data_IF_431126716440
#
_entry.id   IF_431126716440
#
_cell.length_a   1.000
_cell.length_b   1.000
_cell.length_c   1.000
_cell.angle_alpha   90.00
_cell.angle_beta   90.00
_cell.angle_gamma   90.00
#
_symmetry.space_group_name_H-M   'P 1'
#
loop_
_entity.id
_entity.type
_entity.pdbx_description
1 polymer ?
#
# COMPACT_ATOMS: atom_id res chain seq x y z
N UNK A 1 15.32 26.57 -8.61
CA UNK A 1 14.83 26.25 -7.46
C UNK A 1 15.03 24.69 -7.23
N UNK A 2 15.55 24.30 -6.17
CA UNK A 2 16.12 22.97 -6.09
C UNK A 2 14.33 22.06 -5.35
N UNK A 3 14.05 22.12 -6.54
CA UNK A 3 12.26 21.79 -6.49
C UNK A 3 12.78 20.41 -5.67
N UNK A 4 12.28 19.83 -4.75
CA UNK A 4 12.55 18.64 -3.86
C UNK A 4 11.54 17.87 -3.90
N UNK A 5 12.64 16.85 -4.47
CA UNK A 5 11.78 15.96 -5.87
C UNK A 5 10.92 15.02 -4.49
N UNK A 6 11.35 14.95 -3.10
CA UNK A 6 9.67 14.04 -2.11
C UNK A 6 8.23 15.31 -2.52
N UNK A 7 8.47 16.38 -3.11
CA UNK A 7 7.36 16.82 -3.34
C UNK A 7 6.64 16.49 -4.89
N UNK A 8 7.37 15.98 -5.78
CA UNK A 8 7.26 15.80 -6.81
C UNK A 8 6.19 14.17 -6.85
N UNK A 9 6.85 13.14 -5.56
CA UNK A 9 6.68 12.03 -5.67
C UNK A 9 5.19 11.67 -5.14
N UNK A 10 4.26 10.84 -5.90
CA UNK A 10 2.83 11.40 -5.90
C UNK A 10 2.15 9.83 -5.27
N UNK A 11 3.18 8.74 -6.05
CA UNK A 11 3.10 7.44 -5.48
C UNK A 11 3.76 6.35 -5.48
N UNK A 12 3.82 5.16 -4.80
CA UNK A 12 4.57 3.93 -5.12
C UNK A 12 4.05 2.52 -4.96
N UNK A 13 5.04 1.73 -6.33
CA UNK A 13 4.31 0.16 -6.22
C UNK A 13 5.06 -0.24 -5.14
N UNK A 14 4.85 -1.24 -4.05
CA UNK A 14 5.22 -2.17 -3.48
C UNK A 14 4.68 -3.85 -3.57
N UNK A 15 5.54 -4.40 -3.46
CA UNK A 15 5.49 -6.29 -3.05
C UNK A 15 5.68 -6.31 -1.80
N UNK A 16 4.64 -6.88 -0.91
CA UNK A 16 4.86 -7.40 0.60
C UNK A 16 4.67 -8.68 0.43
N UNK A 17 5.74 -9.57 1.00
CA UNK A 17 5.17 -10.95 1.15
C UNK A 17 5.39 -10.91 2.98
N UNK A 18 4.03 -12.13 3.16
CA UNK A 18 3.70 -11.91 4.13
C UNK A 18 2.88 -13.42 4.60
N UNK A 19 3.64 -14.21 6.04
CA UNK A 19 2.85 -15.18 5.86
C UNK A 19 1.46 -15.02 7.10
N UNK A 20 0.37 -16.07 6.39
CA UNK A 20 -1.20 -16.03 7.67
C UNK A 20 -0.96 -16.79 8.67
N UNK A 21 -1.31 -16.69 9.55
CA UNK A 21 -1.69 -18.13 10.67
C UNK A 21 -2.33 -19.07 10.25
N UNK A 22 -2.99 -18.93 9.59
CA UNK A 22 -3.42 -20.76 8.94
C UNK A 22 -3.48 -20.42 7.14
N UNK A 23 -3.02 -21.52 6.62
CA UNK A 23 -3.24 -22.00 5.20
C UNK A 23 -4.81 -21.42 4.82
N UNK A 24 -4.50 -20.89 3.52
CA UNK A 24 -5.72 -20.46 2.62
C UNK A 24 -5.06 -20.45 0.90
N UNK A 25 -6.76 -20.71 0.22
CA UNK A 25 -6.31 -20.90 -0.95
C UNK A 25 -6.22 -19.57 -2.36
N UNK A 26 -5.48 -19.56 -3.08
CA UNK A 26 -4.87 -18.53 -3.69
C UNK A 26 -7.10 -17.86 -3.87
N UNK A 27 -8.39 -18.04 -4.15
CA UNK A 27 -9.06 -17.79 -4.19
C UNK A 27 -9.60 -16.95 -3.08
N UNK A 28 -9.65 -17.73 -1.90
CA UNK A 28 -9.68 -17.02 -0.58
C UNK A 28 -9.26 -15.72 -1.02
N UNK A 29 -7.21 -15.54 -0.56
CA UNK A 29 -7.10 -14.30 -0.49
C UNK A 29 -7.42 -13.14 -1.64
N UNK A 30 -7.48 -13.78 -2.45
CA UNK A 30 -7.86 -12.82 -3.68
C UNK A 30 -9.42 -12.15 -3.27
N UNK A 31 -10.48 -13.27 -2.89
CA UNK A 31 -11.72 -12.47 -2.40
C UNK A 31 -11.46 -11.34 -1.67
N UNK A 32 -10.60 -12.07 -0.20
CA UNK A 32 -10.47 -10.77 0.57
C UNK A 32 -10.05 -9.71 0.23
N UNK A 33 -9.06 -9.41 -0.71
CA UNK A 33 -8.50 -8.17 -1.74
C UNK A 33 -9.95 -7.07 -1.86
N UNK A 34 -10.49 -8.33 -3.06
CA UNK A 34 -11.78 -7.88 -3.34
C UNK A 34 -13.01 -6.67 -2.63
N UNK A 35 -12.89 -7.34 -1.42
CA UNK A 35 -13.99 -7.69 -0.66
C UNK A 35 -13.09 -6.35 0.62
N UNK A 36 -11.84 -5.71 0.12
CA UNK A 36 -11.29 -4.83 1.08
C UNK A 36 -11.49 -3.45 0.10
N UNK A 37 -10.99 -3.55 -1.38
CA UNK A 37 -11.44 -2.99 -2.10
C UNK A 37 -12.36 -2.10 -2.66
N UNK A 38 -13.25 -2.92 -2.36
CA UNK A 38 -15.02 -2.60 -2.23
C UNK A 38 -15.73 -2.01 -1.41
N UNK A 39 -15.30 -1.53 0.16
CA UNK A 39 -14.94 -0.77 1.21
C UNK A 39 -15.21 0.65 0.23
N UNK A 40 -16.30 1.33 0.76
CA UNK A 40 -16.04 3.01 0.72
C UNK A 40 -15.04 3.69 1.38
N UNK A 41 -15.26 3.38 2.56
CA UNK A 41 -14.35 3.65 3.90
C UNK A 41 -13.14 2.53 4.42
N UNK A 42 -11.89 2.71 4.54
CA UNK A 42 -11.02 1.70 5.65
C UNK A 42 -10.50 2.79 6.82
N UNK A 43 -11.25 2.45 7.90
CA UNK A 43 -10.87 3.61 9.15
C UNK A 43 -9.66 2.74 9.85
N UNK A 44 -7.86 3.86 9.88
CA UNK A 44 -6.95 3.06 10.86
C UNK A 44 -6.94 4.25 11.73
N UNK A 45 -6.10 4.00 12.84
CA UNK A 45 -5.43 5.06 13.73
C UNK A 45 -3.65 5.17 13.68
N UNK A 46 -3.76 6.25 13.38
CA UNK A 46 -2.76 6.99 13.00
C UNK A 46 -2.00 7.96 13.80
N UNK A 47 -1.12 7.30 14.33
CA UNK A 47 -0.35 7.84 15.74
C UNK A 47 0.70 9.77 15.09
N UNK A 48 0.06 10.77 15.52
CA UNK A 48 0.48 11.84 15.22
C UNK A 48 1.03 12.91 16.46
N UNK A 49 1.79 13.92 16.43
CA UNK A 49 2.07 14.61 17.48
C UNK A 49 0.75 15.10 18.60
N UNK A 50 -0.36 15.16 18.26
CA UNK A 50 -1.59 14.87 19.20
C UNK A 50 -2.15 13.67 19.10
N UNK A 51 -1.46 12.73 19.17
CA UNK A 51 -2.33 11.34 19.82
C UNK A 51 -2.69 10.99 18.98
N UNK A 52 -3.42 9.95 18.87
CA UNK A 52 -4.07 9.14 17.47
C UNK A 52 -5.26 9.55 16.93
N UNK A 53 -5.19 9.43 15.65
CA UNK A 53 -6.61 9.96 15.22
C UNK A 53 -6.89 9.43 14.11
N UNK A 54 -8.23 8.74 13.67
CA UNK A 54 -8.73 7.91 12.63
C UNK A 54 -8.51 8.55 10.95
N UNK A 55 -8.30 7.75 10.27
CA UNK A 55 -7.70 7.95 8.99
C UNK A 55 -8.38 7.44 7.89
N UNK A 56 -9.39 7.73 7.04
CA UNK A 56 -9.63 6.95 5.73
C UNK A 56 -8.67 6.55 5.07
N UNK A 57 -8.12 5.13 4.77
CA UNK A 57 -6.79 5.25 3.62
C UNK A 57 -7.58 4.94 2.71
N UNK A 58 -8.85 4.41 2.11
CA UNK A 58 -9.07 4.37 0.96
C UNK A 58 -8.85 4.46 -0.02
N UNK A 59 -8.90 6.03 -0.27
CA UNK A 59 -8.57 6.79 -1.06
C UNK A 59 -6.94 6.89 -1.43
N UNK A 60 -6.04 6.02 -0.59
CA UNK A 60 -4.91 6.00 -0.67
C UNK A 60 -4.23 4.85 -1.30
N UNK A 61 -5.00 3.69 -1.58
CA UNK A 61 -4.57 2.43 -2.28
C UNK A 61 -5.24 2.60 -3.40
N UNK A 62 -4.34 2.75 -4.66
CA UNK A 62 -4.56 2.67 -6.18
C UNK A 62 -5.12 1.79 -7.03
N UNK A 63 -4.15 0.74 -6.55
CA UNK A 63 -4.90 -0.87 -6.59
C UNK A 63 -4.00 -1.47 -5.56
N UNK A 64 -4.61 -2.93 -5.60
CA UNK A 64 -4.04 -4.28 -4.74
C UNK A 64 -4.19 -5.17 -5.77
N UNK A 65 -3.89 -6.37 -5.20
CA UNK A 65 -3.85 -7.91 -5.91
C UNK A 65 -3.17 -8.37 -4.71
N UNK A 66 -3.31 -9.80 -4.86
CA UNK A 66 -2.89 -10.99 -4.11
C UNK A 66 -2.43 -12.10 -4.73
N UNK A 67 -1.31 -13.43 -4.77
CA UNK A 67 -0.93 -13.83 -5.57
C UNK A 67 -0.82 -14.91 -3.98
N UNK A 68 -0.77 -16.53 -4.15
CA UNK A 68 -0.28 -17.54 -3.18
C UNK A 68 1.00 -17.89 -3.75
N UNK A 69 1.92 -17.40 -2.78
CA UNK A 69 3.58 -18.15 -3.06
C UNK A 69 4.07 -19.29 -2.45
N UNK A 70 3.54 -19.80 -1.11
CA UNK A 70 3.69 -20.91 -0.78
C UNK A 70 2.17 -21.24 0.68
N UNK A 71 2.07 -22.30 0.77
CA UNK A 71 0.83 -22.69 1.30
C UNK A 71 0.30 -22.05 2.68
N UNK A 72 0.99 -21.00 3.14
CA UNK A 72 0.57 -20.05 4.20
C UNK A 72 1.15 -18.51 3.92
N UNK A 73 1.83 -18.48 3.20
CA UNK A 73 2.62 -17.45 2.29
C UNK A 73 1.96 -16.65 0.97
N UNK A 74 2.03 -15.46 0.74
CA UNK A 74 1.24 -14.69 -0.02
C UNK A 74 2.00 -13.78 0.08
N UNK A 75 1.77 -12.96 -1.26
CA UNK A 75 2.56 -11.25 -1.74
C UNK A 75 1.15 -10.81 -1.98
N UNK A 76 1.38 -9.14 -1.44
CA UNK A 76 0.61 -8.41 -2.34
C UNK A 76 1.02 -7.43 -2.75
N UNK A 77 0.51 -6.97 -3.81
CA UNK A 77 1.11 -6.04 -4.91
C UNK A 77 0.39 -4.39 -5.17
N UNK A 78 0.73 -3.95 -4.47
CA UNK A 78 0.22 -2.90 -4.14
C UNK A 78 0.60 -1.35 -4.58
N UNK A 79 -0.37 -0.60 -5.41
CA UNK A 79 0.20 0.98 -5.93
C UNK A 79 -0.68 1.68 -5.02
N UNK A 80 0.28 2.43 -3.73
CA UNK A 80 -0.14 3.29 -2.88
C UNK A 80 0.28 5.04 -3.26
N UNK A 81 -0.56 5.71 -2.46
CA UNK A 81 -0.28 7.27 -2.69
C UNK A 81 0.94 7.58 -2.07
N UNK A 82 2.06 8.16 -2.08
CA UNK A 82 3.27 8.52 -1.77
C UNK A 82 3.64 10.04 -1.83
N UNK A 83 4.06 10.32 -0.94
CA UNK A 83 4.62 11.80 -0.71
C UNK A 83 4.66 12.68 0.39
N UNK A 84 4.45 13.82 0.43
CA UNK A 84 4.92 14.67 1.74
C UNK A 84 3.57 14.68 2.44
N UNK A 85 2.45 14.90 1.62
CA UNK A 85 1.37 15.30 2.35
C UNK A 85 0.25 13.68 2.32
N UNK A 86 0.68 13.23 0.80
CA UNK A 86 -0.44 12.05 1.34
C UNK A 86 0.43 10.73 0.78
N UNK A 87 0.78 9.97 1.88
CA UNK A 87 1.57 9.27 1.93
C UNK A 87 0.49 7.44 2.97
N UNK A 88 0.26 7.06 2.17
CA UNK A 88 0.05 5.10 2.94
C UNK A 88 1.53 4.42 2.85
N UNK A 89 1.71 3.62 3.93
CA UNK A 89 2.77 2.99 4.72
C UNK A 89 2.28 1.76 4.28
N UNK A 90 3.17 0.69 3.22
CA UNK A 90 2.94 -0.60 3.07
C UNK A 90 2.85 -1.24 4.44
N UNK A 91 3.24 -1.05 5.81
CA UNK A 91 2.84 -2.23 7.03
C UNK A 91 1.77 -1.74 7.08
N UNK A 92 1.38 0.09 7.37
CA UNK A 92 -0.10 0.28 7.64
C UNK A 92 -1.31 0.14 6.61
N UNK A 93 -1.03 -0.36 5.44
CA UNK A 93 -1.87 -1.25 4.77
C UNK A 93 -2.01 -2.53 5.14
N UNK A 94 -1.02 -3.26 5.53
CA UNK A 94 -1.25 -4.86 5.86
C UNK A 94 -1.83 -4.99 7.08
N UNK A 95 -1.95 -4.17 7.90
CA UNK A 95 -1.96 -3.97 9.27
C UNK A 95 -3.50 -3.89 8.95
N UNK A 96 -4.27 -2.60 8.21
CA UNK A 96 -5.51 -2.70 7.93
C UNK A 96 -5.90 -3.86 6.91
N UNK A 97 -5.43 -4.70 6.18
CA UNK A 97 -6.36 -5.55 5.17
C UNK A 97 -6.28 -6.77 6.36
N UNK A 98 -5.34 -6.72 7.42
CA UNK A 98 -5.68 -8.13 8.72
C UNK A 98 -6.79 -7.92 9.31
N UNK A 99 -6.98 -6.36 9.16
CA UNK A 99 -8.09 -6.19 10.58
C UNK A 99 -9.51 -6.16 9.28
N UNK A 100 -9.35 -5.57 8.27
CA UNK A 100 -10.65 -5.79 7.60
C UNK A 100 -11.21 -7.30 7.07
N UNK A 101 -9.98 -8.09 6.79
CA UNK A 101 -9.80 -9.37 6.54
C UNK A 101 -10.26 -10.71 7.70
N UNK A 102 -10.29 -9.83 8.66
CA UNK A 102 -10.47 -10.73 10.25
C UNK A 102 -9.47 -11.94 10.33
N UNK A 103 -8.16 -11.90 9.65
CA UNK A 103 -6.57 -12.59 9.35
C UNK A 103 -6.09 -11.74 10.63
N UNK A 104 -4.94 -12.90 11.08
CA UNK A 104 -3.45 -12.45 11.29
C UNK A 104 -2.25 -12.38 10.51
N UNK A 105 -1.45 -12.10 10.45
CA UNK A 105 -0.93 -11.95 9.84
C UNK A 105 0.76 -11.63 10.01
N UNK A 106 2.11 -12.10 9.52
CA UNK A 106 2.98 -11.32 9.81
C UNK A 106 3.87 -10.90 8.54
N UNK A 107 4.15 -9.56 8.67
CA UNK A 107 5.20 -9.31 7.38
C UNK A 107 6.50 -10.28 7.55
N UNK A 108 6.96 -10.60 6.24
CA UNK A 108 8.19 -11.49 6.00
C UNK A 108 8.84 -10.37 5.06
N UNK A 109 8.46 -9.74 3.81
CA UNK A 109 9.48 -8.27 3.51
C UNK A 109 8.75 -7.42 3.15
N UNK A 110 9.02 -6.31 2.82
CA UNK A 110 7.82 -4.92 2.12
C UNK A 110 9.49 -4.43 0.92
N UNK A 111 8.67 -4.55 -0.26
CA UNK A 111 9.62 -3.48 -0.97
C UNK A 111 9.29 -2.53 -1.82
N UNK A 112 9.52 -1.59 -1.50
CA UNK A 112 9.06 -0.53 -2.28
C UNK A 112 9.90 -1.03 -4.26
N UNK A 113 8.71 -0.92 -5.17
CA UNK A 113 9.52 -1.37 -6.34
C UNK A 113 9.83 -0.47 -6.88
N UNK A 114 8.91 0.87 -7.11
CA UNK A 114 8.97 1.94 -7.68
C UNK A 114 8.62 3.18 -6.89
N UNK A 115 8.89 4.33 -7.12
CA UNK A 115 8.61 5.62 -6.90
C UNK A 115 7.60 6.35 -8.34
N UNK A 116 6.75 6.62 -8.03
CA UNK A 116 6.04 7.74 -9.34
C UNK A 116 6.26 9.24 -8.68
N UNK A 117 6.56 10.22 -9.63
CA UNK A 117 6.24 11.78 -9.48
C UNK A 117 4.80 12.12 -10.51
N UNK A 118 4.02 13.26 -10.41
CA UNK A 118 3.25 13.97 -10.99
C UNK A 118 3.52 15.27 -11.93
N UNK A 119 4.46 14.73 -12.50
CA UNK A 119 5.25 15.48 -13.57
C UNK A 119 4.10 15.45 -14.70
N UNK A 120 3.63 16.30 -15.43
CA UNK A 120 3.30 16.22 -16.85
C UNK A 120 1.74 15.61 -16.72
N UNK A 121 1.04 15.13 -16.68
CA UNK A 121 0.11 13.80 -17.12
C UNK A 121 0.28 12.53 -17.36
N UNK A 122 1.62 12.31 -16.63
CA UNK A 122 2.11 11.30 -16.88
C UNK A 122 2.72 10.19 -15.99
N UNK A 123 2.78 9.13 -15.21
CA UNK A 123 3.49 8.79 -14.54
C UNK A 123 4.75 8.76 -15.15
N UNK A 124 5.82 8.97 -14.66
CA UNK A 124 7.44 8.64 -15.08
C UNK A 124 8.09 8.60 -14.09
N UNK A 125 9.29 7.52 -13.89
CA UNK A 125 10.04 7.45 -13.34
C UNK A 125 10.74 8.46 -12.31
N UNK A 126 10.90 8.96 -10.80
CA UNK A 126 11.23 10.03 -10.70
C UNK A 126 12.82 10.38 -10.95
N UNK A 127 13.63 9.54 -11.64
CA UNK A 127 15.12 9.33 -11.79
C UNK A 127 14.91 10.75 -13.35
N UNK A 128 13.72 10.46 -13.97
CA UNK A 128 13.56 10.47 -15.31
C UNK A 128 13.59 11.91 -15.25
N UNK A 129 12.63 12.92 -14.16
CA UNK A 129 12.20 14.64 -13.70
C UNK A 129 13.65 15.30 -13.92
N UNK A 130 14.71 14.67 -13.71
CA UNK A 130 15.59 16.29 -12.94
C UNK A 130 16.48 16.63 -14.75
N UNK A 131 15.92 15.82 -15.63
CA UNK A 131 16.96 16.62 -16.85
C UNK A 131 15.92 17.70 -17.90
N UNK A 132 15.15 18.11 -17.16
CA UNK A 132 14.35 19.76 -17.79
C UNK A 132 14.57 20.77 -17.25
#
# INVERSE_FOLDING_TARGET
>A
SKDNIMNQITAARYEITFETGKPMSHFEIDSLVHIFLSKEEIIVSKKTKKGFRPVNIRPLVYSLSAYKKDISVFVLEAFLSAGAENNLRADLLLEAFDQEAGITSQAISIHRKALYASTYNEWKNPFEVSDD
#
